data_IF_847808634925
#
_entry.id   IF_847808634925
#
_cell.length_a   1.000
_cell.length_b   1.000
_cell.length_c   1.000
_cell.angle_alpha   90.00
_cell.angle_beta   90.00
_cell.angle_gamma   90.00
#
_symmetry.space_group_name_H-M   'P 1'
#
loop_
_entity.id
_entity.type
_entity.pdbx_description
1 polymer ?
#
# COMPACT_ATOMS: atom_id res chain seq x y z
N UNK A 1 1.98 12.50 14.02
CA UNK A 1 1.77 11.49 15.24
C UNK A 1 3.26 11.19 15.50
N UNK A 2 3.31 10.88 16.81
CA UNK A 2 4.50 10.26 17.68
C UNK A 2 4.50 9.14 17.69
N UNK A 3 5.80 8.83 17.95
CA UNK A 3 6.63 6.78 17.87
C UNK A 3 5.81 6.21 18.69
N UNK A 4 5.08 7.27 19.87
CA UNK A 4 4.53 6.07 20.80
C UNK A 4 3.11 5.66 20.47
N UNK A 5 2.84 6.53 19.71
CA UNK A 5 1.24 6.31 18.93
C UNK A 5 1.64 5.14 18.24
N UNK A 6 2.21 5.17 17.47
CA UNK A 6 2.70 4.22 15.75
C UNK A 6 3.18 3.31 16.79
N UNK A 7 3.52 3.22 18.03
CA UNK A 7 4.14 1.65 18.24
C UNK A 7 2.40 1.05 18.99
N UNK A 8 1.73 1.65 19.84
CA UNK A 8 0.59 1.10 20.20
C UNK A 8 -0.28 0.78 19.27
N UNK A 9 -0.49 1.60 18.31
CA UNK A 9 -0.99 0.96 17.10
C UNK A 9 -0.37 -0.22 16.23
N UNK A 10 0.63 -0.81 16.45
CA UNK A 10 1.55 -1.91 15.98
C UNK A 10 1.43 -1.22 14.50
N UNK A 11 2.08 0.25 14.24
CA UNK A 11 2.16 0.49 12.62
C UNK A 11 3.09 -0.70 11.82
N UNK A 12 4.62 -0.62 12.76
CA UNK A 12 5.32 -1.65 12.32
C UNK A 12 4.71 -2.91 11.75
N UNK A 13 3.78 -3.75 12.19
CA UNK A 13 3.01 -4.82 11.94
C UNK A 13 2.19 -5.11 10.89
N UNK A 14 1.46 -3.42 10.50
CA UNK A 14 0.79 -3.51 9.74
C UNK A 14 1.58 -3.42 8.21
N UNK A 15 2.99 -2.80 8.35
CA UNK A 15 3.60 -2.50 7.01
C UNK A 15 4.11 -3.42 6.73
N UNK A 16 4.59 -4.82 7.87
CA UNK A 16 5.25 -6.00 7.16
C UNK A 16 3.95 -6.69 6.63
N UNK A 17 2.53 -6.88 7.27
CA UNK A 17 1.47 -7.69 6.44
C UNK A 17 1.64 -6.99 4.99
N UNK A 18 1.48 -5.70 4.98
CA UNK A 18 1.47 -5.16 3.55
C UNK A 18 2.20 -5.74 2.66
N UNK A 19 3.88 -5.79 2.83
CA UNK A 19 4.77 -6.32 2.26
C UNK A 19 4.96 -7.90 1.45
N UNK A 20 4.04 -8.45 2.35
CA UNK A 20 3.54 -10.00 2.15
C UNK A 20 2.76 -10.07 1.01
N UNK A 21 1.94 -8.88 0.60
CA UNK A 21 1.00 -9.14 -0.35
C UNK A 21 1.73 -7.84 -1.73
N UNK A 22 2.65 -7.43 -1.67
CA UNK A 22 3.16 -6.87 -2.38
C UNK A 22 4.03 -7.84 -3.78
N UNK A 23 3.92 -7.01 -4.86
CA UNK A 23 4.54 -7.83 -5.93
C UNK A 23 5.10 -7.28 -6.65
N UNK A 24 5.95 -6.26 -6.49
CA UNK A 24 6.79 -5.31 -6.83
C UNK A 24 7.77 -4.61 -6.39
N UNK A 25 9.01 -4.74 -6.48
CA UNK A 25 9.97 -3.81 -5.70
C UNK A 25 9.71 -2.07 -5.11
N UNK A 26 9.71 -1.98 -6.46
CA UNK A 26 8.78 -0.39 -6.50
C UNK A 26 8.15 0.14 -5.75
N UNK A 27 6.64 -1.42 -5.22
CA UNK A 27 5.35 -1.27 -3.93
C UNK A 27 5.91 -1.25 -2.15
N UNK A 28 7.10 -2.15 -2.48
CA UNK A 28 8.04 -2.59 -1.28
C UNK A 28 8.72 -1.34 -0.66
N UNK A 29 9.02 -0.57 -1.39
CA UNK A 29 9.87 0.45 -0.99
C UNK A 29 8.70 1.89 -0.72
N UNK A 30 7.50 1.94 -1.42
CA UNK A 30 6.38 2.37 -1.14
C UNK A 30 6.04 2.05 0.10
N UNK A 31 5.70 0.70 0.54
CA UNK A 31 5.44 0.76 1.83
C UNK A 31 6.40 0.67 3.38
N UNK A 32 8.04 0.39 2.87
CA UNK A 32 8.61 0.77 3.73
C UNK A 32 8.46 2.70 4.36
N UNK A 33 8.80 3.23 3.10
CA UNK A 33 8.51 4.86 3.60
C UNK A 33 7.12 5.43 3.97
N UNK A 34 5.92 4.69 4.15
CA UNK A 34 5.16 4.88 4.16
C UNK A 34 4.28 5.24 5.74
N UNK A 35 3.90 6.93 5.75
CA UNK A 35 3.46 7.37 6.99
C UNK A 35 2.07 7.90 6.85
N UNK A 36 1.49 8.43 7.88
CA UNK A 36 0.59 8.61 8.12
C UNK A 36 0.51 10.15 7.08
N UNK A 37 -0.97 10.45 6.50
CA UNK A 37 -0.87 11.49 5.85
C UNK A 37 -2.31 12.39 6.64
N UNK A 38 -1.74 13.83 6.08
CA UNK A 38 -3.11 14.45 6.75
C UNK A 38 -3.77 15.57 5.42
N UNK A 39 -3.22 15.65 4.19
CA UNK A 39 -3.31 15.77 2.80
C UNK A 39 -5.01 14.88 2.63
N UNK A 40 -5.70 15.86 2.64
CA UNK A 40 -7.38 15.46 2.76
C UNK A 40 -7.46 14.57 0.86
N UNK A 41 -7.03 15.42 -0.18
CA UNK A 41 -7.01 14.77 -1.48
C UNK A 41 -6.00 13.89 -1.67
N UNK A 42 -4.90 13.71 -1.17
CA UNK A 42 -4.28 12.64 -1.02
C UNK A 42 -4.74 11.59 -0.20
N UNK A 43 -5.44 11.66 0.46
CA UNK A 43 -6.41 10.68 1.53
C UNK A 43 -7.35 10.37 0.35
N UNK A 44 -8.51 10.98 0.31
CA UNK A 44 -9.50 10.47 -1.09
C UNK A 44 -9.01 9.86 -2.14
N UNK A 45 -7.93 9.92 -2.77
CA UNK A 45 -7.47 9.69 -4.40
C UNK A 45 -6.66 8.40 -4.22
N UNK A 46 -5.79 7.85 -3.12
CA UNK A 46 -5.53 6.72 -2.14
C UNK A 46 -6.83 6.15 -1.94
N UNK A 47 -7.86 6.28 -1.40
CA UNK A 47 -8.94 5.17 -0.95
C UNK A 47 -10.14 4.77 -2.10
N UNK A 48 -9.95 5.74 -2.76
CA UNK A 48 -10.70 5.72 -4.73
C UNK A 48 -9.43 4.56 -5.20
N UNK A 49 -8.31 4.81 -5.07
CA UNK A 49 -7.89 3.86 -5.66
C UNK A 49 -8.03 2.58 -5.33
N UNK A 50 -7.72 2.50 -4.34
CA UNK A 50 -7.59 1.19 -2.92
C UNK A 50 -9.26 0.50 -3.19
N UNK A 51 -10.58 1.10 -3.63
CA UNK A 51 -11.38 0.29 -3.90
C UNK A 51 -12.14 0.48 -5.41
N UNK A 52 -11.06 0.93 -5.93
CA UNK A 52 -11.35 0.14 -7.93
C UNK A 52 -10.57 -0.88 -7.73
N UNK A 53 -9.34 -0.80 -6.93
CA UNK A 53 -8.40 -2.38 -7.65
C UNK A 53 -9.13 -3.36 -6.18
N UNK A 54 -9.70 -2.96 -5.46
CA UNK A 54 -10.46 -4.20 -4.74
C UNK A 54 -11.79 -4.55 -5.68
N UNK A 55 -12.38 -4.07 -6.25
CA UNK A 55 -13.57 -4.81 -6.88
C UNK A 55 -13.05 -5.63 -8.41
N UNK A 56 -12.05 -5.02 -8.86
CA UNK A 56 -11.01 -5.85 -10.38
C UNK A 56 -10.68 -6.80 -9.47
N UNK A 57 -9.79 -6.87 -8.31
CA UNK A 57 -9.93 -8.21 -7.14
C UNK A 57 -10.88 -9.01 -7.60
N UNK A 58 -11.78 -8.46 -6.81
CA UNK A 58 -13.15 -9.32 -6.65
C UNK A 58 -13.53 -9.57 -7.81
N UNK A 59 -13.87 -9.10 -9.40
CA UNK A 59 -13.94 -9.59 -10.55
C UNK A 59 -13.19 -10.69 -11.42
N UNK A 60 -11.63 -10.41 -11.02
CA UNK A 60 -10.39 -11.21 -11.70
C UNK A 60 -10.01 -12.45 -11.00
N UNK A 61 -10.27 -12.31 -9.55
CA UNK A 61 -9.14 -13.13 -8.61
C UNK A 61 -8.40 -12.54 -8.42
N UNK A 62 -7.48 -11.97 -9.06
CA UNK A 62 -6.34 -11.93 -9.16
C UNK A 62 -5.44 -9.87 -9.31
N UNK A 63 -5.13 -9.43 -8.69
CA UNK A 63 -4.44 -8.41 -9.39
C UNK A 63 -3.51 -8.07 -11.05
N UNK A 64 -4.38 -6.92 -11.81
CA UNK A 64 -3.78 -7.37 -12.70
C UNK A 64 -1.79 -6.59 -13.34
N UNK A 65 -1.01 -7.05 -12.41
CA UNK A 65 0.32 -7.43 -12.21
C UNK A 65 0.82 -7.80 -12.52
N UNK A 66 0.70 -9.09 -13.84
CA UNK A 66 1.02 -10.37 -14.37
C UNK A 66 2.52 -9.72 -15.16
N UNK A 67 3.01 -8.81 -15.56
CA UNK A 67 3.76 -7.93 -16.45
C UNK A 67 4.43 -6.68 -15.82
N UNK A 68 4.49 -6.62 -14.69
CA UNK A 68 5.41 -5.72 -14.20
C UNK A 68 6.92 -5.83 -13.88
N UNK A 69 7.50 -5.34 -14.81
CA UNK A 69 8.77 -5.25 -14.88
C UNK A 69 9.27 -4.06 -14.28
N UNK A 70 10.74 -4.14 -13.60
CA UNK A 70 11.35 -2.84 -12.63
C UNK A 70 12.19 -2.21 -13.73
N UNK A 71 11.62 -0.58 -13.59
CA UNK A 71 12.05 0.52 -14.75
C UNK A 71 13.09 0.90 -14.36
N UNK A 72 14.05 0.52 -13.10
CA UNK A 72 14.94 1.19 -12.52
C UNK A 72 16.26 0.62 -13.09
N UNK A 73 16.66 -0.41 -13.67
CA UNK A 73 17.84 -0.62 -14.37
C UNK A 73 18.15 0.26 -15.59
#
# INVERSE_FOLDING_TARGET
MDEHTLSVLEFSKIKKQLIEKISTATGELIVENITPKIDLQLIFNAQRETTEMREIISYDGTPPFSRLEDIKD
#
